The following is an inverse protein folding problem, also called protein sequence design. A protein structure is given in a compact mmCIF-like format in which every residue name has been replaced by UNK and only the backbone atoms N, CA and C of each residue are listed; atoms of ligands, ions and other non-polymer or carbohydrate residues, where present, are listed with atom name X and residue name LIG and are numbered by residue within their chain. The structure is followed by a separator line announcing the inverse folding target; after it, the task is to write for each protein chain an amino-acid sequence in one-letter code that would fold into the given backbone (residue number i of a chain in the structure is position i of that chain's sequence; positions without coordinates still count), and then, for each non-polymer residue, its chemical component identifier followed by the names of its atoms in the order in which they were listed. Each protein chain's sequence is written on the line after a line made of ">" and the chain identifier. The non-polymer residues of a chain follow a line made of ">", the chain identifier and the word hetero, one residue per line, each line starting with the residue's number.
data_IF_316441538104
#
_entry.id   IF_316441538104
#
_cell.length_a   1.000
_cell.length_b   1.000
_cell.length_c   1.000
_cell.angle_alpha   90.00
_cell.angle_beta   90.00
_cell.angle_gamma   90.00
#
_symmetry.space_group_name_H-M   'P 1'
#
loop_
_entity.id
_entity.type
_entity.pdbx_description
1 polymer ?
#
# COMPACT_ATOMS: atom_id res chain seq x y z
N UNK A 1 -0.18 23.66 13.38
CA UNK A 1 -0.76 23.83 14.78
C UNK A 1 -0.91 22.74 14.91
N UNK A 2 -1.86 21.46 14.10
CA UNK A 2 -2.29 20.30 14.33
C UNK A 2 -0.97 19.30 14.04
N UNK A 3 -0.21 19.62 13.35
CA UNK A 3 1.21 18.62 12.49
C UNK A 3 2.10 18.61 13.83
N UNK A 4 2.65 19.94 14.25
CA UNK A 4 3.51 20.49 15.79
C UNK A 4 2.95 19.49 16.67
N UNK A 5 1.26 19.27 17.03
CA UNK A 5 0.88 18.55 18.25
C UNK A 5 1.23 16.61 18.03
N UNK A 6 0.89 16.43 16.84
CA UNK A 6 1.27 15.06 16.42
C UNK A 6 2.67 14.82 16.59
N UNK A 7 3.80 15.53 15.70
CA UNK A 7 5.14 14.88 16.37
C UNK A 7 5.36 14.74 17.87
N UNK A 8 5.06 16.16 18.46
CA UNK A 8 5.09 15.83 19.86
C UNK A 8 4.76 14.77 20.58
N UNK A 9 3.39 14.46 19.84
CA UNK A 9 2.67 12.71 20.35
C UNK A 9 3.84 12.06 20.20
N UNK A 10 4.02 11.77 18.77
CA UNK A 10 5.01 10.65 18.42
C UNK A 10 6.35 10.84 19.19
N UNK A 11 7.02 11.95 19.24
CA UNK A 11 7.86 11.77 20.26
C UNK A 11 7.87 11.40 21.80
N UNK A 12 6.89 11.17 22.21
CA UNK A 12 6.36 10.85 23.62
C UNK A 12 5.66 10.12 23.91
N UNK A 13 4.01 10.63 23.48
CA UNK A 13 2.98 9.29 23.91
C UNK A 13 2.66 8.45 22.91
N UNK A 14 2.87 8.40 21.68
CA UNK A 14 3.23 7.47 21.05
C UNK A 14 4.71 6.70 20.26
N UNK A 15 5.79 6.94 20.97
CA UNK A 15 7.21 7.01 20.55
C UNK A 15 7.00 5.12 20.34
N UNK A 16 6.26 4.24 20.94
CA UNK A 16 6.50 2.98 20.09
C UNK A 16 5.99 2.71 19.04
N UNK A 17 4.60 3.32 19.09
CA UNK A 17 4.28 3.17 17.34
C UNK A 17 4.82 4.07 16.56
N UNK A 18 5.35 4.88 16.34
CA UNK A 18 6.04 5.58 15.91
C UNK A 18 7.00 4.89 15.49
N UNK A 19 8.12 4.32 16.38
CA UNK A 19 9.19 3.73 15.93
C UNK A 19 8.74 2.37 15.30
N UNK A 20 7.64 1.58 15.42
CA UNK A 20 7.46 0.31 14.53
C UNK A 20 6.65 1.19 13.09
N UNK A 21 6.14 1.83 13.03
CA UNK A 21 5.81 2.43 11.47
C UNK A 21 6.75 2.51 10.49
N UNK A 22 8.14 3.92 11.32
CA UNK A 22 9.39 3.92 10.87
C UNK A 22 10.13 2.52 10.53
N UNK A 23 10.02 1.50 11.41
CA UNK A 23 10.71 0.53 11.06
C UNK A 23 10.36 -0.50 9.97
N UNK A 24 8.90 -0.74 9.64
CA UNK A 24 8.59 -0.75 8.79
C UNK A 24 8.85 -0.25 7.25
N UNK A 25 8.62 0.62 7.17
CA UNK A 25 8.97 1.57 5.84
C UNK A 25 10.26 1.40 5.80
N UNK A 26 11.44 1.37 6.55
CA UNK A 26 12.83 0.81 6.37
C UNK A 26 12.68 -0.43 6.07
N UNK A 27 12.30 -1.55 6.61
CA UNK A 27 12.76 -2.59 6.00
C UNK A 27 11.69 -3.14 4.70
N UNK A 28 10.80 -1.99 4.58
CA UNK A 28 9.79 -1.80 2.61
C UNK A 28 11.30 -1.45 1.89
N UNK A 29 11.96 -0.51 2.42
CA UNK A 29 12.79 -0.19 1.54
C UNK A 29 13.97 -1.03 1.53
N UNK A 30 14.73 -1.95 2.04
CA UNK A 30 15.51 -2.77 2.27
C UNK A 30 15.02 -3.71 1.39
N UNK A 31 14.04 -4.57 1.42
CA UNK A 31 13.44 -5.11 0.59
C UNK A 31 13.44 -5.13 -1.08
N UNK A 32 12.87 -3.36 -1.29
CA UNK A 32 12.46 -2.66 -2.57
C UNK A 32 14.32 -2.95 -3.08
N UNK A 33 15.48 -2.20 -2.43
CA UNK A 33 16.07 -2.35 -2.85
C UNK A 33 17.21 -3.77 -3.26
N UNK A 34 16.98 -4.72 -2.78
CA UNK A 34 16.94 -6.04 -2.13
C UNK A 34 16.76 -6.45 -3.81
N UNK A 35 15.35 -6.24 -4.32
CA UNK A 35 14.48 -6.33 -5.71
C UNK A 35 15.30 -5.98 -6.16
N UNK A 36 15.90 -4.39 -6.39
CA UNK A 36 16.54 -3.66 -7.39
C UNK A 36 17.86 -4.19 -7.36
N UNK A 37 18.86 -4.52 -6.62
CA UNK A 37 20.05 -5.37 -6.87
C UNK A 37 20.28 -6.58 -7.29
N UNK A 38 19.13 -7.44 -7.95
CA UNK A 38 19.58 -8.38 -8.66
C UNK A 38 19.81 -8.12 -9.80
N UNK A 39 21.06 -9.07 -10.03
CA UNK A 39 22.38 -8.92 -11.55
C UNK A 39 21.66 -9.44 -12.12
N UNK A 40 20.52 -9.82 -12.70
CA UNK A 40 19.67 -9.55 -14.23
C UNK A 40 18.27 -9.35 -13.94
N UNK A 41 17.72 -8.25 -14.63
CA UNK A 41 16.57 -7.78 -14.39
C UNK A 41 14.96 -9.15 -14.80
N UNK A 42 14.96 -9.87 -13.47
CA UNK A 42 13.71 -10.74 -13.80
C UNK A 42 12.64 -9.77 -13.73
N UNK A 43 11.34 -10.04 -14.57
CA UNK A 43 10.21 -9.51 -14.62
C UNK A 43 9.99 -9.85 -13.24
N UNK A 44 9.82 -10.45 -13.10
CA UNK A 44 8.91 -11.04 -12.10
C UNK A 44 9.66 -9.69 -10.52
N UNK A 45 11.08 -9.87 -10.38
CA UNK A 45 11.57 -9.16 -9.45
C UNK A 45 11.05 -7.59 -9.81
N UNK A 46 11.47 -6.81 -10.96
CA UNK A 46 11.19 -5.67 -11.06
C UNK A 46 9.86 -5.50 -10.92
N UNK A 47 8.62 -6.18 -11.55
CA UNK A 47 6.82 -5.60 -11.10
C UNK A 47 7.21 -5.70 -9.56
N UNK A 48 6.84 -6.55 -9.28
CA UNK A 48 7.06 -7.01 -7.97
C UNK A 48 7.90 -5.60 -7.11
N UNK A 49 8.76 -5.46 -7.24
CA UNK A 49 9.56 -4.39 -6.55
C UNK A 49 8.98 -3.21 -6.51
N UNK A 50 8.25 -2.37 -8.29
CA UNK A 50 7.67 -1.41 -8.11
C UNK A 50 6.32 -1.46 -7.84
N UNK A 51 5.57 -2.17 -7.74
CA UNK A 51 4.62 -2.56 -6.64
C UNK A 51 4.46 -2.32 -5.05
N UNK A 52 5.56 -3.05 -4.73
CA UNK A 52 5.97 -2.40 -3.14
C UNK A 52 6.59 -0.91 -3.15
N UNK A 53 7.45 -0.02 -4.09
CA UNK A 53 7.58 0.98 -3.94
C UNK A 53 6.28 1.82 -4.10
N UNK A 54 5.22 1.37 -5.24
CA UNK A 54 4.10 2.17 -4.64
C UNK A 54 3.44 1.93 -3.57
N UNK A 55 2.94 0.91 -2.83
CA UNK A 55 3.10 0.57 -1.50
C UNK A 55 2.93 1.76 -0.57
N UNK A 56 4.66 1.20 -0.43
CA UNK A 56 5.52 1.97 0.30
C UNK A 56 5.06 3.62 0.61
N UNK A 57 5.16 4.26 -0.86
CA UNK A 57 4.85 5.78 -0.82
C UNK A 57 3.61 6.03 -0.51
N UNK A 58 2.66 5.18 -0.79
CA UNK A 58 1.28 5.68 -0.64
C UNK A 58 0.72 5.49 1.14
N UNK A 59 1.66 4.18 1.95
CA UNK A 59 1.87 4.13 3.34
C UNK A 59 2.00 5.22 3.61
N UNK A 60 3.58 6.02 3.31
CA UNK A 60 3.77 7.05 3.61
C UNK A 60 2.86 8.45 3.68
N UNK A 61 2.08 8.24 2.80
CA UNK A 61 0.94 9.33 2.34
C UNK A 61 -0.04 9.11 3.35
N UNK A 62 -0.31 8.03 3.57
CA UNK A 62 -1.68 7.72 4.42
C UNK A 62 -0.88 8.47 6.03
N UNK A 63 0.38 7.98 6.40
CA UNK A 63 0.90 8.22 7.37
C UNK A 63 0.92 10.29 7.68
N UNK A 64 1.51 10.54 6.47
CA UNK A 64 1.64 11.89 6.73
C UNK A 64 0.96 12.32 6.59
N UNK A 65 -0.70 12.26 5.94
CA UNK A 65 -1.81 13.34 5.98
C UNK A 65 -2.55 12.56 7.70
N UNK A 66 -2.44 11.70 7.73
CA UNK A 66 -2.89 11.11 9.25
C UNK A 66 -2.25 12.31 10.22
N UNK A 67 -1.17 12.53 9.96
CA UNK A 67 -0.41 13.68 10.95
C UNK A 67 -0.96 15.26 10.88
N UNK A 68 -1.37 15.13 9.93
CA UNK A 68 -1.72 16.55 9.48
C UNK A 68 -3.28 16.75 9.48
N UNK A 69 -3.80 15.81 10.00
CA UNK A 69 -5.33 15.68 10.83
C UNK A 69 -6.69 15.79 9.26
N UNK A 70 -5.61 14.97 8.51
CA UNK A 70 -6.29 14.97 6.89
C UNK A 70 -6.55 13.28 6.69
N UNK A 71 -8.05 13.00 7.32
CA UNK A 71 -8.24 11.84 7.49
C UNK A 71 -9.12 10.84 6.41
N UNK A 72 -9.60 12.29 5.78
CA UNK A 72 -10.59 11.69 4.72
C UNK A 72 -9.54 11.22 3.36
N UNK A 73 -8.25 11.88 2.99
CA UNK A 73 -7.72 12.06 2.18
C UNK A 73 -6.43 11.03 2.37
N UNK A 74 -6.27 10.35 3.67
CA UNK A 74 -5.43 9.40 3.61
C UNK A 74 -6.61 8.59 3.49
N UNK A 75 -7.88 8.02 3.82
CA UNK A 75 -8.70 6.81 3.18
C UNK A 75 -8.47 7.12 2.32
N UNK A 76 -8.64 7.99 1.45
CA UNK A 76 -8.64 7.89 -0.10
C UNK A 76 -7.56 7.04 -0.55
N UNK A 77 -6.05 7.71 -0.18
CA UNK A 77 -4.90 6.72 -0.12
C UNK A 77 -4.92 5.06 0.04
N UNK A 78 -5.64 4.93 1.73
CA UNK A 78 -5.77 3.19 1.95
C UNK A 78 -6.47 2.09 0.66
N UNK A 79 -7.14 2.47 -0.23
CA UNK A 79 -8.14 2.09 -1.15
C UNK A 79 -6.84 1.61 -2.42
N UNK A 80 -5.95 2.29 -2.62
CA UNK A 80 -5.02 1.87 -3.50
C UNK A 80 -3.77 1.02 -3.24
N UNK A 81 -3.12 1.41 -1.50
CA UNK A 81 -2.77 0.56 -0.84
C UNK A 81 -3.15 -1.02 -0.55
N UNK A 82 -3.85 -1.24 -0.42
CA UNK A 82 -4.77 -2.13 -0.23
C UNK A 82 -4.40 -2.81 -1.64
N UNK A 83 -5.18 -2.52 -3.05
CA UNK A 83 -4.76 -2.60 -4.23
C UNK A 83 -3.08 -3.59 -4.47
N UNK A 84 -1.86 -2.18 -4.05
CA UNK A 84 -0.72 -2.70 -3.89
C UNK A 84 -0.82 -4.27 -2.74
N UNK A 85 -1.07 -4.26 -2.15
CA UNK A 85 -0.82 -5.85 -1.32
C UNK A 85 -1.62 -6.82 -2.30
N UNK A 86 -2.30 -7.17 -2.56
CA UNK A 86 -3.30 -7.38 -3.17
C UNK A 86 -2.78 -7.77 -4.60
N UNK A 87 -2.52 -6.89 -5.13
CA UNK A 87 -1.24 -7.55 -6.42
C UNK A 87 -0.32 -8.39 -6.05
N UNK A 88 0.45 -8.02 -4.79
CA UNK A 88 1.43 -8.91 -4.52
C UNK A 88 1.18 -10.21 -4.63
N UNK A 89 -0.13 -10.76 -3.35
CA UNK A 89 -0.53 -11.62 -3.51
C UNK A 89 -0.93 -11.97 -4.96
N UNK A 90 -1.68 -11.58 -5.89
CA UNK A 90 -2.27 -12.78 -6.85
C UNK A 90 -0.53 -12.52 -7.59
N UNK A 91 0.13 -12.13 -7.91
CA UNK A 91 1.86 -12.77 -8.25
C UNK A 91 2.00 -13.87 -7.44
N UNK A 92 2.36 -13.68 -5.99
CA UNK A 92 2.35 -14.83 -5.32
C UNK A 92 1.94 -16.36 -5.83
N UNK A 93 0.36 -16.32 -6.15
CA UNK A 93 -0.71 -17.03 -6.83
C UNK A 93 -0.62 -17.88 -7.66
N UNK A 94 -0.06 -16.87 -8.66
CA UNK A 94 0.40 -17.23 -9.93
C UNK A 94 1.87 -16.51 -10.58
N UNK A 95 2.80 -17.08 -10.67
CA UNK A 95 3.83 -16.20 -10.97
C UNK A 95 3.72 -15.74 -12.79
N UNK A 96 3.05 -16.69 -13.22
CA UNK A 96 2.76 -16.10 -14.89
C UNK A 96 1.99 -15.10 -14.97
N UNK A 97 1.61 -14.38 -14.31
CA UNK A 97 0.12 -13.27 -14.27
C UNK A 97 1.37 -12.00 -14.40
N UNK A 98 2.81 -12.29 -14.20
CA UNK A 98 3.62 -11.08 -14.19
C UNK A 98 3.36 -10.58 -15.91
N UNK A 99 3.43 -11.39 -16.50
CA UNK A 99 3.49 -11.17 -17.95
C UNK A 99 2.40 -10.32 -18.30
N UNK A 100 1.26 -10.76 -17.94
CA UNK A 100 -0.35 -9.99 -18.64
C UNK A 100 0.01 -8.42 -17.31
N UNK A 101 1.08 -8.48 -16.45
CA UNK A 101 1.27 -6.95 -15.94
C UNK A 101 1.79 -5.79 -16.62
N UNK A 102 3.11 -6.49 -17.70
CA UNK A 102 3.57 -6.19 -18.57
C UNK A 102 2.96 -5.69 -19.66
N UNK A 103 2.28 -6.43 -20.11
CA UNK A 103 1.05 -6.20 -21.33
C UNK A 103 0.16 -5.39 -20.75
N UNK A 104 0.05 -4.88 -19.78
CA UNK A 104 -1.03 -4.37 -19.83
C UNK A 104 -2.51 -4.83 -19.18
N UNK A 105 -2.69 -5.98 -19.38
CA UNK A 105 -3.76 -6.99 -19.87
C UNK A 105 -4.38 -7.19 -17.87
N UNK A 106 -3.86 -6.94 -16.63
CA UNK A 106 -4.37 -7.47 -15.71
C UNK A 106 -6.15 -6.94 -15.38
N UNK A 107 -6.24 -7.77 -14.79
CA UNK A 107 -8.07 -7.66 -14.59
C UNK A 107 -8.10 -6.69 -12.98
N UNK A 108 -9.20 -5.77 -13.31
CA UNK A 108 -9.37 -4.46 -12.63
C UNK A 108 -9.28 -5.30 -11.18
N UNK A 109 -8.90 -4.23 -10.16
CA UNK A 109 -8.39 -4.40 -8.74
C UNK A 109 -9.71 -5.02 -7.78
N UNK A 110 -10.82 -4.90 -8.35
CA UNK A 110 -12.18 -5.99 -7.87
C UNK A 110 -11.92 -7.48 -8.35
N UNK A 111 -11.83 -7.54 -9.59
CA UNK A 111 -11.42 -8.83 -9.76
C UNK A 111 -10.23 -9.67 -9.35
N UNK A 112 -9.48 -9.02 -9.09
CA UNK A 112 -7.95 -9.41 -8.74
C UNK A 112 -8.43 -10.11 -7.13
N UNK A 113 -8.57 -9.18 -6.20
CA UNK A 113 -9.30 -9.42 -4.96
C UNK A 113 -10.33 -10.34 -4.96
N UNK A 114 -11.00 -10.66 -5.75
CA UNK A 114 -12.05 -11.82 -5.38
C UNK A 114 -11.12 -13.08 -5.94
N UNK A 115 -10.49 -12.89 -6.72
CA UNK A 115 -9.44 -14.29 -7.12
C UNK A 115 -8.61 -14.53 -6.01
N UNK A 116 -8.29 -13.82 -5.31
CA UNK A 116 -7.38 -14.18 -4.21
C UNK A 116 -8.10 -14.62 -3.26
N UNK A 117 -8.75 -14.23 -3.08
CA UNK A 117 -10.24 -14.27 -1.22
C UNK A 117 -9.21 -13.91 -0.29
N UNK A 118 -8.39 -12.87 -0.31
CA UNK A 118 -7.38 -11.71 -0.04
C UNK A 118 -7.63 -11.82 1.48
N UNK A 119 -6.83 -11.79 2.57
CA UNK A 119 -6.96 -11.09 4.16
C UNK A 119 -7.93 -10.06 4.27
N UNK A 120 -7.39 -8.95 2.96
CA UNK A 120 -7.95 -7.25 3.06
C UNK A 120 -9.48 -7.64 3.09
N UNK A 121 -9.89 -8.20 2.45
CA UNK A 121 -11.56 -8.10 1.91
C UNK A 121 -12.46 -7.46 2.80
N UNK A 122 -12.33 -8.08 4.28
CA UNK A 122 -13.48 -7.00 5.03
C UNK A 122 -12.72 -5.91 5.58
N UNK A 123 -11.67 -5.45 5.23
CA UNK A 123 -11.44 -4.37 4.58
C UNK A 123 -11.73 -3.39 3.72
N UNK A 124 -11.66 -4.46 3.27
CA UNK A 124 -12.04 -3.88 1.26
C UNK A 124 -13.28 -3.25 1.09
N UNK A 125 -14.63 -4.55 1.83
CA UNK A 125 -15.80 -4.44 1.71
C UNK A 125 -16.32 -3.17 2.89
N UNK A 126 -15.71 -3.04 4.05
CA UNK A 126 -15.72 -1.62 4.84
C UNK A 126 -15.77 -0.53 4.37
N UNK A 127 -14.46 -0.56 3.63
CA UNK A 127 -14.53 0.96 2.59
C UNK A 127 -15.37 1.08 1.32
N UNK A 128 -16.07 0.37 1.02
CA UNK A 128 -16.68 0.49 -0.12
C UNK A 128 -18.14 0.80 0.44
N UNK A 129 -18.90 0.55 1.74
CA UNK A 129 -19.96 0.87 2.89
C UNK A 129 -19.57 2.21 3.13
N UNK A 130 -18.41 2.58 3.69
CA UNK A 130 -18.33 3.71 4.61
C UNK A 130 -16.96 5.14 4.22
N UNK A 131 -16.74 4.57 2.68
CA UNK A 131 -16.07 5.35 2.34
C UNK A 131 -16.96 6.63 1.68
N UNK A 132 -17.07 7.66 2.06
CA UNK A 132 -18.18 8.77 1.51
C UNK A 132 -17.85 8.48 -0.12
N UNK A 133 -18.67 8.19 -1.15
CA UNK A 133 -18.47 8.57 -2.50
C UNK A 133 -18.95 10.06 -2.37
N UNK A 134 -17.30 11.04 -3.10
CA UNK A 134 -17.99 12.50 -3.32
C UNK A 134 -18.83 12.00 -4.69
N UNK A 135 -20.01 12.13 -4.37
CA UNK A 135 -20.98 11.55 -5.74
C UNK A 135 -21.60 13.27 -5.43
N UNK A 136 -21.27 14.29 -6.90
CA UNK A 136 -22.13 15.06 -6.99
C UNK A 136 -23.39 15.07 -7.72
N UNK A 137 -23.84 13.83 -7.50
CA UNK A 137 -25.10 13.28 -8.45
C UNK A 137 -26.31 13.80 -7.46
#
# INVERSE_FOLDING_TARGET
>A
MKQKKAIDALNNALQEEARLIYKGFELTNEIIQFLYDASEPISFLTVCGLVLLKGRNLGQGIFSLALDGLAQEAGALLRPTIECIELLEYFRKDPKKIEEAIEGKLPPAGDIAKKIDGRLKGLRDYLNRNASHFSFT
#
